data_IF_353748782542
#
_entry.id   IF_353748782542
#
_cell.length_a   1.000
_cell.length_b   1.000
_cell.length_c   1.000
_cell.angle_alpha   90.00
_cell.angle_beta   90.00
_cell.angle_gamma   90.00
#
_symmetry.space_group_name_H-M   'P 1'
#
loop_
_entity.id
_entity.type
_entity.pdbx_description
1 polymer ?
#
# COMPACT_ATOMS: atom_id res chain seq x y z
N UNK A 1 -2.89 -1.30 -32.09
CA UNK A 1 -2.05 -2.32 -31.65
C UNK A 1 -0.42 -1.88 -31.95
N UNK A 2 0.16 -1.32 -33.07
CA UNK A 2 1.38 -1.37 -34.09
C UNK A 2 1.64 -0.15 -33.16
N UNK A 3 1.14 0.71 -32.15
CA UNK A 3 2.43 2.30 -32.26
C UNK A 3 3.11 2.10 -31.03
N UNK A 4 3.04 1.23 -30.15
CA UNK A 4 4.20 1.13 -28.87
C UNK A 4 5.08 0.54 -28.83
N UNK A 5 5.72 0.03 -30.24
CA UNK A 5 7.02 -0.92 -30.88
C UNK A 5 7.84 0.05 -31.23
N UNK A 6 7.48 1.00 -31.92
CA UNK A 6 8.39 1.95 -32.34
C UNK A 6 9.17 3.54 -31.44
N UNK A 7 9.15 3.58 -30.41
CA UNK A 7 9.93 4.53 -29.67
C UNK A 7 11.15 4.14 -28.88
N UNK A 8 11.35 3.18 -28.56
CA UNK A 8 12.18 2.59 -27.91
C UNK A 8 13.38 1.60 -28.23
N UNK A 9 14.73 0.77 -28.37
CA UNK A 9 14.77 0.15 -28.33
C UNK A 9 14.21 -1.13 -27.04
N UNK A 10 13.61 -2.35 -27.15
CA UNK A 10 13.31 -2.66 -26.27
C UNK A 10 14.30 -3.23 -25.32
N UNK A 11 14.59 -2.93 -23.88
CA UNK A 11 15.20 -4.06 -22.89
C UNK A 11 15.15 -4.85 -22.38
N UNK A 12 13.19 -4.74 -22.78
CA UNK A 12 12.07 -5.67 -22.36
C UNK A 12 11.67 -7.16 -23.33
N UNK A 13 11.65 -7.92 -23.58
CA UNK A 13 11.64 -8.29 -25.19
C UNK A 13 9.85 -9.10 -24.83
N UNK A 14 9.51 -9.50 -22.99
CA UNK A 14 8.30 -9.55 -23.09
C UNK A 14 7.54 -8.19 -22.66
N UNK A 15 6.35 -8.62 -22.50
CA UNK A 15 5.17 -8.25 -21.90
C UNK A 15 4.12 -8.97 -21.44
N UNK A 16 3.22 -8.63 -20.47
CA UNK A 16 1.95 -9.47 -20.07
C UNK A 16 1.02 -8.09 -19.73
N UNK A 17 0.54 -7.91 -20.57
CA UNK A 17 -1.03 -7.10 -19.91
C UNK A 17 -1.30 -7.80 -19.05
N UNK A 18 -1.62 -6.96 -17.67
CA UNK A 18 -2.55 -7.54 -16.69
C UNK A 18 -3.44 -6.88 -16.67
N UNK A 19 -3.98 -5.31 -16.10
CA UNK A 19 -4.70 -4.66 -16.91
C UNK A 19 -5.17 -3.47 -17.28
N UNK A 20 -6.16 -3.20 -17.94
CA UNK A 20 -5.92 -1.69 -18.38
C UNK A 20 -7.32 -1.56 -18.31
N UNK A 21 -7.30 -0.35 -17.35
CA UNK A 21 -8.63 0.38 -17.14
C UNK A 21 -8.39 1.75 -17.79
N UNK A 22 -9.45 2.05 -18.36
CA UNK A 22 -10.14 3.46 -19.22
C UNK A 22 -11.07 3.77 -18.25
N UNK A 23 -10.50 5.06 -17.42
CA UNK A 23 -11.03 6.28 -17.15
C UNK A 23 -11.77 7.42 -17.76
N UNK A 24 -13.09 7.27 -18.34
CA UNK A 24 -12.96 8.30 -19.41
C UNK A 24 -13.12 9.62 -18.46
N UNK A 25 -12.84 10.87 -19.34
CA UNK A 25 -13.29 12.11 -18.43
C UNK A 25 -14.86 12.16 -19.12
N UNK A 26 -15.94 12.86 -18.24
CA UNK A 26 -17.16 13.13 -18.78
C UNK A 26 -17.75 14.26 -19.53
N UNK A 27 -16.45 15.08 -19.76
CA UNK A 27 -16.39 16.19 -21.08
C UNK A 27 -15.82 15.26 -22.34
N UNK A 28 -16.69 15.43 -23.80
CA UNK A 28 -16.68 14.29 -24.49
C UNK A 28 -16.08 15.27 -25.62
N UNK A 29 -14.67 16.00 -25.08
CA UNK A 29 -13.56 16.51 -25.93
C UNK A 29 -11.65 16.16 -25.48
N UNK A 30 -11.76 15.06 -25.70
CA UNK A 30 -9.86 15.52 -26.10
C UNK A 30 -8.90 14.00 -25.09
N UNK A 31 -9.51 14.23 -23.82
CA UNK A 31 -8.41 13.91 -23.02
C UNK A 31 -9.38 12.12 -22.09
N UNK A 32 -8.63 11.12 -22.10
CA UNK A 32 -9.04 9.74 -21.68
C UNK A 32 -8.17 9.46 -20.71
N UNK A 33 -7.96 9.25 -19.12
CA UNK A 33 -7.45 8.68 -18.12
C UNK A 33 -7.07 7.14 -18.04
N UNK A 34 -6.22 6.21 -18.55
CA UNK A 34 -5.72 5.35 -18.68
C UNK A 34 -4.57 4.83 -17.45
N UNK A 35 -5.00 3.73 -16.98
CA UNK A 35 -4.43 3.22 -15.77
C UNK A 35 -3.57 1.91 -16.86
N UNK A 36 -2.48 1.87 -16.64
CA UNK A 36 -1.52 1.24 -17.43
C UNK A 36 -1.00 -0.22 -16.46
N UNK A 37 -1.20 -1.55 -16.21
CA UNK A 37 -0.78 -2.26 -15.52
C UNK A 37 0.01 -3.39 -16.40
N UNK A 38 1.25 -3.75 -16.06
CA UNK A 38 1.86 -4.53 -16.91
C UNK A 38 2.80 -5.15 -16.23
N UNK A 39 3.30 -6.68 -16.70
CA UNK A 39 4.21 -7.41 -15.56
C UNK A 39 5.05 -7.71 -17.31
N UNK A 40 6.61 -7.18 -17.21
CA UNK A 40 7.48 -6.70 -17.85
C UNK A 40 8.55 -8.20 -17.40
N UNK A 41 8.73 -9.23 -18.38
CA UNK A 41 9.48 -10.05 -18.44
C UNK A 41 10.90 -9.74 -19.14
N UNK A 42 11.66 -10.00 -18.45
CA UNK A 42 13.36 -10.01 -19.42
C UNK A 42 14.00 -11.34 -19.78
N UNK A 43 14.30 -11.34 -20.38
CA UNK A 43 14.57 -12.48 -20.97
C UNK A 43 15.86 -12.61 -20.81
N UNK A 44 16.25 -13.11 -19.42
CA UNK A 44 17.89 -13.38 -18.99
C UNK A 44 17.76 -13.19 -17.52
N UNK A 45 17.12 -12.74 -16.83
CA UNK A 45 16.84 -12.54 -15.85
C UNK A 45 15.64 -13.14 -15.14
N UNK A 46 15.23 -13.69 -14.11
CA UNK A 46 14.08 -14.77 -13.63
C UNK A 46 13.15 -13.42 -12.82
N UNK A 47 13.01 -12.68 -12.70
CA UNK A 47 12.14 -11.76 -12.37
C UNK A 47 11.50 -10.98 -13.57
N UNK A 48 10.22 -10.23 -13.02
CA UNK A 48 9.14 -9.54 -13.67
C UNK A 48 9.25 -8.49 -12.99
N UNK A 49 9.59 -7.31 -13.46
CA UNK A 49 8.97 -6.08 -13.75
C UNK A 49 7.71 -4.97 -13.94
N UNK A 50 7.17 -5.00 -12.79
CA UNK A 50 5.54 -4.64 -12.70
C UNK A 50 5.63 -2.96 -13.29
N UNK A 51 5.10 -2.63 -14.27
CA UNK A 51 4.80 -1.22 -14.67
C UNK A 51 2.98 -0.90 -14.13
N UNK A 52 3.22 -0.31 -13.40
CA UNK A 52 1.97 0.44 -13.27
C UNK A 52 1.44 1.62 -13.28
N UNK A 53 1.03 2.54 -13.94
CA UNK A 53 0.70 4.12 -14.16
C UNK A 53 -0.09 4.78 -14.91
N UNK A 54 -0.36 6.16 -14.47
CA UNK A 54 -1.80 6.52 -14.94
C UNK A 54 -0.85 7.45 -15.89
N UNK A 55 -1.66 7.25 -17.31
CA UNK A 55 -1.27 8.13 -18.63
C UNK A 55 -2.73 8.93 -18.88
N UNK A 56 -2.18 10.06 -19.77
CA UNK A 56 -2.95 10.68 -20.22
C UNK A 56 -3.11 10.14 -21.58
N UNK A 57 -4.04 9.94 -22.17
CA UNK A 57 -4.57 9.55 -23.58
C UNK A 57 -5.41 10.83 -24.32
N UNK A 58 -4.37 11.41 -25.10
CA UNK A 58 -5.03 12.25 -26.31
C UNK A 58 -5.44 12.35 -27.51
N UNK A 59 -6.24 12.83 -28.30
CA UNK A 59 -5.93 13.37 -29.58
C UNK A 59 -5.35 14.19 -30.05
N UNK A 60 -4.07 14.29 -30.72
CA UNK A 60 -3.49 15.77 -31.52
C UNK A 60 -3.12 15.15 -32.67
N UNK A 61 -3.60 16.03 -33.51
CA UNK A 61 -2.94 16.16 -35.48
C UNK A 61 -3.59 15.04 -35.62
N UNK A 62 -4.90 13.98 -35.05
CA UNK A 62 -4.82 12.29 -35.86
C UNK A 62 -4.22 11.20 -35.17
N UNK A 63 -3.13 11.99 -34.42
CA UNK A 63 -2.92 11.29 -33.59
C UNK A 63 -2.62 10.62 -31.94
N UNK A 64 -2.48 9.46 -31.55
CA UNK A 64 -3.00 9.34 -29.89
C UNK A 64 -1.90 9.76 -29.39
N UNK A 65 -1.92 10.56 -28.39
CA UNK A 65 -0.25 10.91 -27.91
C UNK A 65 -0.59 10.71 -26.13
N UNK A 66 0.21 9.86 -25.74
CA UNK A 66 0.57 9.86 -24.29
C UNK A 66 1.21 10.56 -23.47
N UNK A 67 0.87 10.78 -22.42
CA UNK A 67 1.53 12.22 -21.58
C UNK A 67 1.39 11.37 -20.13
N UNK A 68 2.22 11.54 -19.06
CA UNK A 68 2.15 11.68 -17.77
C UNK A 68 1.62 12.76 -17.04
N UNK A 69 0.48 12.61 -16.80
CA UNK A 69 -0.39 13.75 -15.97
C UNK A 69 0.32 14.63 -15.32
N UNK A 70 0.52 15.75 -15.06
CA UNK A 70 1.30 16.55 -14.04
C UNK A 70 0.62 16.17 -12.81
N UNK A 71 1.26 16.24 -11.80
CA UNK A 71 1.29 16.19 -10.33
C UNK A 71 0.06 14.89 -9.74
N UNK A 72 0.25 13.73 -10.89
CA UNK A 72 0.04 12.22 -10.46
C UNK A 72 0.88 11.57 -10.69
N UNK A 73 1.42 11.19 -9.43
CA UNK A 73 2.22 10.51 -9.36
C UNK A 73 2.81 9.67 -8.56
N UNK A 74 2.80 8.16 -8.98
CA UNK A 74 2.80 6.67 -7.82
C UNK A 74 3.90 7.03 -6.95
N UNK A 75 3.87 7.52 -5.61
CA UNK A 75 4.86 7.76 -5.02
C UNK A 75 4.60 5.92 -4.12
N UNK A 76 5.74 5.63 -4.58
CA UNK A 76 6.18 3.91 -4.21
C UNK A 76 6.66 3.79 -2.92
N UNK A 77 7.58 4.98 -2.81
CA UNK A 77 7.89 4.98 -1.20
C UNK A 77 7.02 5.64 -0.45
N UNK A 78 6.06 6.34 -0.35
CA UNK A 78 5.10 6.47 1.12
C UNK A 78 4.70 6.23 1.90
N UNK A 79 5.09 5.70 2.94
CA UNK A 79 5.00 4.81 3.92
C UNK A 79 3.84 4.26 4.31
N UNK A 80 3.27 3.48 4.43
CA UNK A 80 2.25 2.58 5.06
C UNK A 80 2.02 2.70 6.66
N UNK A 81 1.34 3.59 7.44
CA UNK A 81 0.96 3.13 9.00
C UNK A 81 0.33 2.26 8.81
N UNK A 82 0.28 0.90 9.35
CA UNK A 82 0.00 -0.80 9.89
C UNK A 82 -1.23 0.01 11.17
N UNK A 83 -2.30 0.14 11.31
CA UNK A 83 -3.14 0.60 12.30
C UNK A 83 -3.53 -0.63 13.01
N UNK A 84 -3.37 -1.20 14.60
CA UNK A 84 -4.29 -1.70 15.75
C UNK A 84 -4.72 -1.14 15.99
N UNK A 85 -6.14 -1.42 16.31
CA UNK A 85 -7.03 -0.21 17.42
C UNK A 85 -7.81 -1.30 18.37
N UNK A 86 -7.34 -1.24 19.48
CA UNK A 86 -7.51 -2.23 20.62
C UNK A 86 -8.92 -2.01 21.00
N UNK A 87 -10.03 -2.86 21.06
CA UNK A 87 -11.12 -2.61 21.82
C UNK A 87 -10.95 -2.91 23.27
N UNK A 88 -11.17 -2.07 24.52
CA UNK A 88 -10.84 -2.01 25.79
C UNK A 88 -12.32 -2.62 26.41
N UNK A 89 -13.37 -2.69 25.71
CA UNK A 89 -14.59 -3.06 26.34
C UNK A 89 -14.55 -4.86 25.86
N UNK A 90 -13.71 -5.23 25.36
CA UNK A 90 -13.45 -6.85 24.66
C UNK A 90 -11.61 -7.48 24.90
N UNK A 91 -11.88 -8.90 24.97
CA UNK A 91 -10.57 -9.47 25.06
C UNK A 91 -10.47 -9.06 23.39
N UNK A 92 -9.18 -8.30 23.30
CA UNK A 92 -8.87 -8.69 21.89
C UNK A 92 -7.07 -8.45 22.14
N UNK A 93 -6.71 -8.56 23.26
CA UNK A 93 -5.25 -9.43 23.05
C UNK A 93 -4.45 -10.24 22.22
N UNK A 94 -5.69 -11.75 21.96
CA UNK A 94 -5.62 -12.39 20.65
C UNK A 94 -5.47 -12.06 19.35
N UNK A 95 -6.37 -11.03 19.24
CA UNK A 95 -6.36 -10.30 17.57
C UNK A 95 -5.03 -9.23 17.34
N UNK A 96 -4.87 -8.51 18.75
CA UNK A 96 -3.54 -7.99 18.11
C UNK A 96 -2.49 -8.89 18.08
N UNK A 97 -2.30 -9.82 18.71
CA UNK A 97 -1.16 -10.66 18.41
C UNK A 97 -1.35 -11.31 17.01
N UNK A 98 -2.15 -11.66 16.46
CA UNK A 98 -2.77 -12.58 15.34
C UNK A 98 -2.22 -11.45 14.23
N UNK A 99 -2.87 -10.45 14.85
CA UNK A 99 -2.34 -9.05 13.53
C UNK A 99 -0.90 -8.51 13.67
N UNK A 100 0.15 -8.87 14.40
CA UNK A 100 1.41 -8.90 14.32
C UNK A 100 2.03 -10.03 13.17
N UNK A 101 1.93 -10.97 13.53
CA UNK A 101 1.42 -12.32 12.73
C UNK A 101 1.33 -12.08 11.27
N UNK A 102 0.17 -11.81 11.17
CA UNK A 102 0.04 -11.39 9.69
C UNK A 102 0.79 -10.51 8.61
N UNK A 103 0.99 -9.04 9.57
CA UNK A 103 1.97 -8.17 9.56
C UNK A 103 3.03 -8.77 9.33
N UNK A 104 3.72 -9.73 9.76
CA UNK A 104 5.11 -10.35 9.41
C UNK A 104 5.23 -11.34 8.13
N UNK A 105 4.07 -12.03 7.94
CA UNK A 105 3.85 -12.85 7.16
C UNK A 105 3.58 -11.69 6.05
N UNK A 106 2.68 -10.74 5.83
CA UNK A 106 2.90 -10.04 4.67
C UNK A 106 4.14 -9.13 4.04
N UNK A 107 4.95 -8.82 4.99
CA UNK A 107 6.35 -8.13 4.76
C UNK A 107 7.06 -9.52 4.25
N UNK A 108 7.27 -10.29 4.84
CA UNK A 108 7.88 -11.80 4.10
C UNK A 108 7.69 -11.81 2.84
N UNK A 109 6.18 -11.71 2.60
CA UNK A 109 5.99 -12.03 1.15
C UNK A 109 5.98 -10.85 0.15
N UNK A 110 5.82 -9.99 0.96
CA UNK A 110 6.03 -8.95 -0.35
C UNK A 110 7.35 -8.52 -0.70
N UNK A 111 8.05 -8.35 0.41
CA UNK A 111 9.45 -7.62 0.38
C UNK A 111 9.22 -5.93 0.88
N UNK A 112 8.27 -5.71 1.69
CA UNK A 112 7.54 -4.25 1.68
C UNK A 112 8.49 -3.94 2.88
N UNK A 113 8.94 -2.61 2.48
CA UNK A 113 10.57 -2.10 3.43
C UNK A 113 9.93 -0.42 3.84
N UNK A 114 8.67 0.04 3.10
CA UNK A 114 8.36 1.25 3.40
C UNK A 114 7.04 0.80 4.20
N UNK A 115 6.98 0.96 5.61
CA UNK A 115 5.88 0.87 6.40
C UNK A 115 5.73 0.92 7.69
N UNK A 116 5.29 1.10 8.83
CA UNK A 116 5.37 1.39 10.23
C UNK A 116 4.05 0.50 10.73
N UNK A 117 4.27 0.18 11.93
CA UNK A 117 2.99 -0.97 12.56
C UNK A 117 3.04 0.17 14.06
N UNK A 118 1.62 0.79 13.82
CA UNK A 118 1.03 1.30 15.34
C UNK A 118 -0.10 0.85 15.84
N UNK A 119 0.43 0.28 17.08
CA UNK A 119 -0.77 -0.37 17.88
C UNK A 119 -1.20 0.50 19.12
N UNK A 120 -2.50 -0.05 19.65
CA UNK A 120 -2.85 0.21 20.91
C UNK A 120 -3.22 -0.48 21.88
N UNK A 121 -3.01 -0.77 22.88
CA UNK A 121 -3.38 -1.35 24.02
C UNK A 121 -3.96 -0.48 25.22
N UNK A 122 -4.20 -1.83 25.95
CA UNK A 122 -5.53 -1.13 26.67
C UNK A 122 -5.19 -1.34 28.17
N UNK A 123 -4.23 -1.99 28.42
CA UNK A 123 -3.19 -2.20 29.67
C UNK A 123 -1.97 -2.65 29.50
N UNK A 124 -1.01 -2.52 30.45
CA UNK A 124 0.44 -2.74 30.48
C UNK A 124 0.69 -3.96 30.26
N UNK A 125 -0.04 -5.33 30.13
CA UNK A 125 0.43 -6.42 30.04
C UNK A 125 0.04 -6.86 28.51
N UNK A 126 -1.10 -6.26 28.15
CA UNK A 126 -1.24 -6.16 26.77
C UNK A 126 -0.10 -5.81 25.95
N UNK A 127 0.23 -4.74 26.36
CA UNK A 127 1.43 -3.72 25.62
C UNK A 127 2.54 -4.14 25.77
N UNK A 128 3.13 -5.10 27.08
CA UNK A 128 4.14 -5.87 27.05
C UNK A 128 4.13 -7.04 26.22
N UNK A 129 3.13 -7.64 26.19
CA UNK A 129 3.28 -8.76 24.94
C UNK A 129 3.28 -8.01 23.62
N UNK A 130 2.57 -7.56 23.06
CA UNK A 130 2.55 -6.65 22.02
C UNK A 130 3.78 -6.69 21.52
N UNK A 131 4.55 -5.89 22.36
CA UNK A 131 6.09 -5.10 22.42
C UNK A 131 7.09 -6.79 22.37
N UNK A 132 7.20 -7.68 23.23
CA UNK A 132 7.88 -8.72 23.22
C UNK A 132 7.89 -9.31 21.73
N UNK A 133 6.17 -9.40 21.10
CA UNK A 133 6.36 -10.09 19.83
C UNK A 133 7.10 -9.26 19.01
N UNK A 134 7.10 -7.63 18.74
CA UNK A 134 7.50 -7.18 17.62
C UNK A 134 9.09 -7.03 17.74
N UNK A 135 9.40 -7.40 19.54
CA UNK A 135 10.65 -7.07 19.64
C UNK A 135 11.93 -9.05 19.13
N UNK A 136 11.11 -9.68 18.92
CA UNK A 136 11.13 -11.02 18.25
C UNK A 136 10.61 -11.03 16.78
N UNK A 137 10.83 -10.08 16.38
CA UNK A 137 10.39 -10.14 14.54
C UNK A 137 11.28 -9.00 14.17
N UNK A 138 10.74 -9.36 12.47
CA UNK A 138 11.98 -7.54 12.12
C UNK A 138 11.17 -6.76 11.65
N UNK A 139 10.43 -6.33 12.59
CA UNK A 139 9.63 -4.59 12.35
C UNK A 139 10.30 -4.23 13.26
N UNK A 140 10.98 -3.50 12.47
CA UNK A 140 12.03 -2.07 13.20
C UNK A 140 11.44 -0.88 13.28
N UNK A 141 9.92 -0.40 12.52
CA UNK A 141 9.39 0.41 13.10
C UNK A 141 7.74 0.52 13.44
N UNK A 142 7.79 -0.14 14.70
CA UNK A 142 6.45 -0.08 15.48
C UNK A 142 6.23 0.66 16.66
N UNK A 143 5.69 0.89 16.82
CA UNK A 143 4.93 1.24 18.37
C UNK A 143 3.64 1.12 18.89
N UNK A 144 3.92 0.94 20.03
CA UNK A 144 2.34 -0.04 21.02
C UNK A 144 2.45 1.34 22.12
N UNK A 145 1.07 1.59 22.12
CA UNK A 145 0.51 3.40 23.02
C UNK A 145 -0.75 3.04 24.08
N UNK A 146 -0.29 3.05 25.08
CA UNK A 146 -1.14 2.37 26.04
C UNK A 146 -2.05 3.78 26.20
N UNK A 147 -3.81 2.92 26.37
CA UNK A 147 -4.70 3.63 26.24
C UNK A 147 -5.19 4.49 27.92
N UNK A 148 -5.21 5.43 28.60
CA UNK A 148 -5.65 6.07 29.50
C UNK A 148 -6.87 6.44 29.61
N UNK A 149 -7.76 6.08 30.77
CA UNK A 149 -8.83 6.68 31.11
C UNK A 149 -10.14 6.02 30.19
N UNK A 150 -11.01 6.80 30.17
CA UNK A 150 -12.51 5.93 30.26
C UNK A 150 -13.04 5.80 28.63
N UNK A 151 -13.06 6.75 27.93
CA UNK A 151 -13.54 7.16 26.38
C UNK A 151 -12.33 6.19 24.87
N UNK A 152 -11.88 5.00 25.55
CA UNK A 152 -10.97 4.77 24.99
C UNK A 152 -10.88 4.48 23.40
N UNK A 153 -11.99 4.15 22.37
CA UNK A 153 -12.32 4.00 21.20
C UNK A 153 -11.77 5.37 20.58
N UNK A 154 -11.78 6.40 20.76
CA UNK A 154 -11.89 8.04 19.93
C UNK A 154 -10.33 8.21 20.59
N UNK A 155 -9.83 8.06 21.91
CA UNK A 155 -8.86 7.90 22.18
C UNK A 155 -7.57 6.97 21.29
N UNK A 156 -8.25 5.78 21.20
CA UNK A 156 -6.93 5.20 20.21
C UNK A 156 -6.60 5.50 18.68
N UNK A 157 -7.82 6.11 18.17
CA UNK A 157 -7.60 7.11 17.06
C UNK A 157 -6.71 7.91 16.86
N UNK A 158 -7.10 8.93 17.60
CA UNK A 158 -6.45 10.47 18.27
C UNK A 158 -5.09 9.92 18.45
N UNK A 159 -4.22 9.15 19.79
CA UNK A 159 -3.03 8.42 20.06
C UNK A 159 -2.35 8.04 19.02
N UNK A 160 -2.82 7.24 18.06
CA UNK A 160 -2.43 6.70 16.82
C UNK A 160 -2.24 7.58 16.05
N UNK A 161 -2.74 8.68 15.91
CA UNK A 161 -2.77 9.85 14.49
C UNK A 161 -2.06 10.67 15.07
N UNK A 162 -1.49 10.64 15.86
CA UNK A 162 -0.32 11.65 16.61
C UNK A 162 1.00 11.34 16.69
N UNK A 163 1.22 9.89 16.19
CA UNK A 163 2.61 9.33 15.75
C UNK A 163 2.90 9.57 14.55
N UNK A 164 1.39 9.00 13.71
CA UNK A 164 1.44 8.89 12.61
C UNK A 164 2.49 10.38 12.07
N UNK A 165 3.21 9.73 11.05
CA UNK A 165 4.42 10.64 10.04
C UNK A 165 3.68 11.36 9.12
N UNK A 166 3.94 12.81 8.60
CA UNK A 166 3.94 13.46 7.47
C UNK A 166 4.39 12.71 6.16
N UNK A 167 3.21 13.12 5.26
CA UNK A 167 2.93 12.46 4.20
C UNK A 167 2.78 10.79 4.22
N UNK A 168 2.06 10.28 4.82
CA UNK A 168 2.31 8.50 5.20
C UNK A 168 0.90 8.29 5.08
N UNK A 169 0.42 7.01 4.71
CA UNK A 169 -0.84 6.06 4.29
C UNK A 169 -0.95 5.74 5.91
N UNK A 170 -2.54 5.98 6.48
CA UNK A 170 -2.97 5.14 7.48
C UNK A 170 -3.29 3.81 7.23
N UNK A 171 -3.25 3.26 7.13
CA UNK A 171 -4.11 1.87 6.82
C UNK A 171 -5.09 1.50 7.95
N UNK A 172 -6.23 1.54 8.43
CA UNK A 172 -7.08 0.61 8.94
C UNK A 172 -7.58 -0.69 8.33
N UNK A 173 -7.47 -1.50 8.67
CA UNK A 173 -8.06 -2.59 8.64
C UNK A 173 -8.62 -3.45 9.68
N UNK A 174 -9.76 -4.73 9.25
CA UNK A 174 -9.89 -5.39 10.16
C UNK A 174 -8.79 -6.59 10.59
N UNK A 175 -8.37 -6.73 11.87
CA UNK A 175 -7.50 -7.24 12.76
C UNK A 175 -7.58 -8.58 12.35
N UNK A 176 -8.72 -9.28 12.17
CA UNK A 176 -9.00 -11.11 11.65
C UNK A 176 -9.13 -10.99 10.08
N UNK A 177 -8.34 -10.11 9.26
CA UNK A 177 -8.34 -10.30 7.96
C UNK A 177 -6.93 -10.36 7.45
N UNK A 178 -6.52 -11.88 6.79
CA UNK A 178 -5.26 -11.44 6.31
C UNK A 178 -5.72 -10.78 4.91
N UNK A 179 -4.19 -10.10 4.89
CA UNK A 179 -4.11 -9.54 3.41
C UNK A 179 -3.70 -9.84 2.24
N UNK A 180 -3.61 -9.32 1.36
CA UNK A 180 -3.27 -9.97 0.05
C UNK A 180 -1.64 -9.37 -0.05
N UNK A 181 -0.47 -10.20 -0.71
CA UNK A 181 0.68 -10.02 -0.65
C UNK A 181 0.80 -8.56 -1.21
N UNK A 182 -0.33 -8.38 -2.51
CA UNK A 182 0.28 -7.17 -3.38
C UNK A 182 -0.66 -5.67 -2.46
N UNK A 183 -1.21 -6.02 -1.72
CA UNK A 183 -2.00 -5.00 -0.97
C UNK A 183 -1.37 -3.54 -0.76
N UNK A 184 0.23 -3.61 -0.07
CA UNK A 184 0.93 -2.44 -0.21
C UNK A 184 0.65 -1.56 -1.51
N UNK A 185 1.21 -2.28 -2.36
CA UNK A 185 1.44 -1.72 -3.63
C UNK A 185 0.13 -1.43 -4.49
N UNK A 186 -1.17 -2.13 -3.99
CA UNK A 186 -2.73 -1.53 -4.53
C UNK A 186 -3.34 -0.31 -3.66
N UNK A 187 -2.57 0.18 -2.66
CA UNK A 187 -2.88 1.19 -1.91
C UNK A 187 -2.21 2.51 -2.16
N UNK A 188 -0.82 2.08 -2.47
CA UNK A 188 -0.25 3.91 -2.95
C UNK A 188 -0.75 4.30 -4.15
N UNK A 189 -1.24 3.05 -5.04
CA UNK A 189 -1.88 3.79 -6.28
C UNK A 189 -2.74 4.55 -6.18
#
# INVERSE_FOLDING_TARGET
MASLQNVAPSKYPGYKINKLELAQSSTPTQASRLLVDLDLTVDALDYIERFNEYLWVYYYENQLEFCRPPGYQWDREVTLSFVFLSDCSRNDHPWGLYFIANIIELLQRSLEVNFRLLMTACDEQQRRSYEARLRSSDIDRSEVVLLEGVDKRSRAMKAVLSLVENDSIVVLCESRVKMPAGIAEEIRK
#
